data_IF_738083969578
#
_entry.id   IF_738083969578
#
_cell.length_a   1.000
_cell.length_b   1.000
_cell.length_c   1.000
_cell.angle_alpha   90.00
_cell.angle_beta   90.00
_cell.angle_gamma   90.00
#
_symmetry.space_group_name_H-M   'P 1'
#
loop_
_entity.id
_entity.type
_entity.pdbx_description
1 polymer ?
#
# COMPACT_ATOMS: atom_id res chain seq x y z
N UNK A 1 29.98 24.46 13.66
CA UNK A 1 30.92 23.30 13.13
C UNK A 1 30.01 22.62 12.12
N UNK A 2 30.53 22.66 10.87
CA UNK A 2 29.52 22.09 9.55
C UNK A 2 29.76 20.97 9.67
N UNK A 3 28.55 20.01 9.95
CA UNK A 3 27.80 19.03 9.46
C UNK A 3 26.65 19.02 8.31
N UNK A 4 27.27 19.09 6.83
CA UNK A 4 26.70 19.18 5.66
C UNK A 4 26.54 17.90 5.62
N UNK A 5 25.60 17.28 5.55
CA UNK A 5 25.56 15.97 5.23
C UNK A 5 25.03 15.79 4.09
N UNK A 6 26.44 15.47 2.91
CA UNK A 6 26.76 14.66 1.55
C UNK A 6 25.45 13.67 1.83
N UNK A 7 24.77 14.11 0.85
CA UNK A 7 23.68 12.71 0.84
C UNK A 7 24.40 12.90 -0.93
N UNK A 8 25.37 11.43 -1.15
CA UNK A 8 25.63 11.38 -2.67
C UNK A 8 25.26 9.93 -2.76
N UNK A 9 23.79 9.61 -2.51
CA UNK A 9 23.13 8.57 -3.67
C UNK A 9 21.62 8.44 -2.83
N UNK A 10 20.92 9.52 -3.48
CA UNK A 10 19.25 9.58 -3.20
C UNK A 10 18.33 8.39 -3.86
N UNK A 11 18.95 7.72 -4.60
CA UNK A 11 18.11 6.58 -5.74
C UNK A 11 17.84 5.49 -4.76
N UNK A 12 19.04 4.60 -4.14
CA UNK A 12 18.17 3.16 -3.13
C UNK A 12 17.51 3.89 -2.29
N UNK A 13 18.04 5.23 -1.34
CA UNK A 13 16.85 5.39 -0.40
C UNK A 13 15.48 5.72 -0.81
N UNK A 14 14.96 5.54 -2.11
CA UNK A 14 14.10 6.01 -2.79
C UNK A 14 13.06 4.59 -3.05
N UNK A 15 13.94 3.29 -3.48
CA UNK A 15 13.60 2.52 -3.63
C UNK A 15 12.81 1.42 -2.28
N UNK A 16 13.97 1.84 -1.35
CA UNK A 16 13.79 1.24 -0.13
C UNK A 16 12.49 1.48 0.38
N UNK A 17 12.22 2.75 0.74
CA UNK A 17 11.02 3.92 0.85
C UNK A 17 9.61 3.33 0.24
N UNK A 18 9.79 3.70 -0.74
CA UNK A 18 8.50 2.55 -1.89
C UNK A 18 8.34 1.66 -1.20
N UNK A 19 9.24 0.10 -0.99
CA UNK A 19 9.30 -1.15 -1.06
C UNK A 19 8.52 -1.05 0.29
N UNK A 20 8.79 -0.27 1.85
CA UNK A 20 7.90 -0.24 2.89
C UNK A 20 6.40 0.50 2.97
N UNK A 21 6.28 1.64 1.84
CA UNK A 21 4.88 2.12 1.43
C UNK A 21 4.25 0.55 1.12
N UNK A 22 4.78 -0.07 -0.14
CA UNK A 22 4.19 -0.64 -0.61
C UNK A 22 2.91 -1.83 0.03
N UNK A 23 4.27 -2.32 1.60
CA UNK A 23 3.77 -3.07 2.12
C UNK A 23 2.85 -3.15 3.19
N UNK A 24 3.41 -1.92 3.69
CA UNK A 24 2.47 -1.26 4.94
C UNK A 24 0.69 -0.54 4.54
N UNK A 25 0.43 -0.61 2.52
CA UNK A 25 -0.62 -0.41 1.87
C UNK A 25 -1.43 -2.08 1.91
N UNK A 26 -0.67 -2.88 1.52
CA UNK A 26 -0.77 -4.43 1.22
C UNK A 26 -1.77 -4.85 2.17
N UNK A 27 -0.72 -4.46 3.81
CA UNK A 27 -1.49 -5.03 5.02
C UNK A 27 -2.61 -4.39 5.29
N UNK A 28 -2.55 -2.66 5.33
CA UNK A 28 -3.91 -2.05 5.55
C UNK A 28 -4.94 -2.35 4.68
N UNK A 29 -5.21 -3.47 3.07
CA UNK A 29 -5.53 -3.83 2.44
C UNK A 29 -6.15 -4.79 2.84
N UNK A 30 -5.22 -6.05 4.11
CA UNK A 30 -5.98 -7.08 4.70
C UNK A 30 -6.82 -6.70 5.70
N UNK A 31 -5.70 -5.43 6.40
CA UNK A 31 -7.14 -5.12 7.67
C UNK A 31 -8.02 -5.13 7.83
N UNK A 32 -8.15 -3.80 6.41
CA UNK A 32 -9.09 -3.62 6.17
C UNK A 32 -10.50 -4.71 5.53
N UNK A 33 -9.85 -5.74 5.00
CA UNK A 33 -10.92 -6.62 4.23
C UNK A 33 -11.61 -7.47 5.92
N UNK A 34 -10.13 -7.91 6.37
CA UNK A 34 -10.53 -8.31 8.01
C UNK A 34 -11.54 -7.95 8.83
N UNK A 35 -11.40 -7.02 9.08
CA UNK A 35 -12.07 -5.47 10.13
C UNK A 35 -13.52 -5.54 9.41
N UNK A 36 -13.75 -5.16 8.34
CA UNK A 36 -15.03 -5.24 7.40
C UNK A 36 -15.86 -6.73 7.95
N UNK A 37 -15.19 -7.43 7.40
CA UNK A 37 -16.00 -9.10 7.71
C UNK A 37 -16.71 -9.42 8.98
N UNK A 38 -15.16 -9.10 9.88
CA UNK A 38 -15.51 -9.40 11.16
C UNK A 38 -17.22 -8.64 11.68
N UNK A 39 -17.00 -6.90 11.30
CA UNK A 39 -18.23 -6.20 11.45
C UNK A 39 -19.60 -6.71 11.08
N UNK A 40 -19.09 -6.52 9.68
CA UNK A 40 -20.24 -7.43 9.08
C UNK A 40 -21.03 -8.50 9.53
N UNK A 41 -19.97 -9.75 9.98
CA UNK A 41 -20.46 -10.52 10.98
C UNK A 41 -21.24 -10.30 12.44
N UNK A 42 -20.82 -9.00 12.80
CA UNK A 42 -21.17 -8.95 14.28
C UNK A 42 -22.55 -8.60 13.85
N UNK A 43 -22.72 -7.63 12.63
CA UNK A 43 -23.60 -6.71 12.63
C UNK A 43 -24.97 -7.81 11.78
N UNK A 44 -24.86 -9.00 11.46
CA UNK A 44 -25.40 -10.12 10.84
C UNK A 44 -25.49 -9.82 9.45
N UNK A 45 -25.09 -8.75 9.18
CA UNK A 45 -24.30 -8.75 7.58
C UNK A 45 -24.43 -9.43 6.46
N UNK A 46 -25.23 -10.28 5.35
CA UNK A 46 -24.45 -10.63 4.39
C UNK A 46 -22.68 -10.60 4.11
N UNK A 47 -22.42 -11.91 3.32
CA UNK A 47 -20.69 -11.25 3.16
C UNK A 47 -20.65 -11.09 1.86
N UNK A 48 -21.68 -10.52 1.08
CA UNK A 48 -21.95 -10.44 -0.21
C UNK A 48 -22.32 -8.89 0.05
N UNK A 49 -23.02 -8.01 1.05
CA UNK A 49 -23.70 -6.74 0.89
C UNK A 49 -22.48 -6.13 1.44
N UNK A 50 -21.43 -6.84 2.75
CA UNK A 50 -20.17 -6.13 3.02
C UNK A 50 -19.20 -6.04 2.02
N UNK A 51 -19.03 -7.34 0.96
CA UNK A 51 -18.32 -7.07 -0.43
C UNK A 51 -18.18 -5.55 -1.53
N UNK A 52 -19.55 -5.47 -1.67
CA UNK A 52 -20.28 -4.73 -2.78
C UNK A 52 -20.24 -2.98 -1.97
N UNK A 53 -19.67 -3.23 -1.19
CA UNK A 53 -19.60 -1.86 -0.09
C UNK A 53 -17.81 -1.60 0.28
N UNK A 54 -16.55 -2.58 0.29
CA UNK A 54 -16.03 -2.72 0.20
C UNK A 54 -15.00 -2.80 -1.23
N UNK A 55 -15.47 -3.69 -2.18
CA UNK A 55 -15.19 -3.64 -3.40
C UNK A 55 -14.17 -2.80 -3.64
N UNK A 56 -15.35 -0.94 -3.76
CA UNK A 56 -14.75 -0.33 -4.79
C UNK A 56 -13.22 0.53 -3.87
N UNK A 57 -13.45 0.72 -2.67
CA UNK A 57 -12.39 0.68 -1.60
C UNK A 57 -11.24 0.12 -2.11
N UNK A 58 -11.14 -1.40 -1.98
CA UNK A 58 -10.08 -2.48 -2.66
C UNK A 58 -9.40 -2.04 -3.84
N UNK A 59 -10.27 -1.63 -4.79
CA UNK A 59 -10.04 -1.38 -5.91
C UNK A 59 -9.09 -0.33 -6.06
N UNK A 60 -9.37 0.93 -5.12
CA UNK A 60 -8.67 1.89 -5.10
C UNK A 60 -7.15 1.86 -4.55
N UNK A 61 -6.82 1.28 -3.46
CA UNK A 61 -5.65 0.28 -2.49
C UNK A 61 -4.92 -0.29 -4.08
N UNK A 62 -6.03 -1.12 -4.45
CA UNK A 62 -4.95 -1.97 -5.68
C UNK A 62 -4.29 -1.08 -6.95
N UNK A 63 -5.23 -0.41 -7.44
CA UNK A 63 -4.99 0.85 -8.22
C UNK A 63 -3.24 1.30 -7.74
N UNK A 64 -3.70 2.21 -6.61
CA UNK A 64 -2.49 2.59 -6.10
C UNK A 64 -1.10 2.12 -5.98
N UNK A 65 -1.34 0.68 -5.46
CA UNK A 65 -0.31 -0.46 -5.05
C UNK A 65 0.24 -0.53 -6.59
N UNK A 66 -0.57 -1.07 -7.66
CA UNK A 66 0.18 -1.01 -9.01
C UNK A 66 0.70 -0.23 -9.67
N UNK A 67 0.11 1.16 -9.12
CA UNK A 67 1.35 2.52 -9.47
C UNK A 67 2.59 2.79 -8.87
N UNK A 68 2.39 2.30 -7.21
CA UNK A 68 3.47 2.53 -6.91
C UNK A 68 4.73 1.25 -7.14
N UNK A 69 3.69 -0.09 -7.38
CA UNK A 69 5.10 -1.18 -7.82
C UNK A 69 5.31 -0.58 -8.98
N UNK A 70 4.54 -0.24 -10.11
CA UNK A 70 5.67 0.95 -11.30
C UNK A 70 7.03 1.77 -11.32
N UNK A 71 6.38 2.40 -10.49
CA UNK A 71 7.32 3.49 -9.98
C UNK A 71 9.12 2.66 -9.19
N UNK A 72 8.75 1.96 -8.28
CA UNK A 72 9.44 0.85 -7.98
C UNK A 72 10.52 0.41 -9.23
N UNK A 73 9.56 -0.61 -9.86
CA UNK A 73 10.13 -0.91 -11.02
C UNK A 73 10.67 0.09 -12.13
N UNK A 74 10.75 0.97 -12.13
CA UNK A 74 11.07 2.49 -12.78
C UNK A 74 12.74 2.90 -12.44
N UNK A 75 12.47 2.81 -11.02
CA UNK A 75 13.64 3.32 -10.01
C UNK A 75 14.63 2.16 -10.29
N UNK A 76 14.03 0.60 -9.78
CA UNK A 76 15.01 -0.38 -10.15
C UNK A 76 15.94 -0.36 -11.28
N UNK A 77 15.01 0.10 -12.45
CA UNK A 77 15.54 -0.27 -13.60
C UNK A 77 16.52 0.71 -14.46
N UNK A 78 16.30 2.06 -14.05
CA UNK A 78 17.64 3.16 -14.44
C UNK A 78 18.82 2.93 -13.18
N UNK A 79 19.32 2.14 -13.10
CA UNK A 79 20.39 1.38 -11.91
C UNK A 79 21.18 0.66 -12.69
#
# INVERSE_FOLDING_TARGET
MTEQTEITSTEPVVSDELAEVIQELEQYRERLLNETLTAAQRAKMSKTKAMAQLEPILAQIDAKLEELRSQQAMVSVEN
#
